data_IF_661573476800
#
_entry.id   IF_661573476800
#
_cell.length_a   1.000
_cell.length_b   1.000
_cell.length_c   1.000
_cell.angle_alpha   90.00
_cell.angle_beta   90.00
_cell.angle_gamma   90.00
#
_symmetry.space_group_name_H-M   'P 1'
#
loop_
_entity.id
_entity.type
_entity.pdbx_description
1 polymer ?
#
# COMPACT_ATOMS: atom_id res chain seq x y z
N UNK A 1 -2.32 -0.38 5.23
CA UNK A 1 -2.99 -1.52 4.14
C UNK A 1 -2.04 -1.44 2.84
N UNK A 2 -2.11 -2.38 2.52
CA UNK A 2 -1.49 -2.35 0.92
C UNK A 2 -2.65 -2.19 0.12
N UNK A 3 -4.11 -1.83 0.58
CA UNK A 3 -5.17 -1.67 -0.57
C UNK A 3 -5.12 0.09 -0.59
N UNK A 4 -4.04 0.77 0.41
CA UNK A 4 -4.24 2.47 0.37
C UNK A 4 -2.84 2.91 -0.73
N UNK A 5 -2.04 1.84 -0.63
CA UNK A 5 -0.76 1.91 -1.62
C UNK A 5 -1.09 1.77 -2.96
N UNK A 6 -2.05 0.58 -3.26
CA UNK A 6 -2.78 0.36 -4.67
C UNK A 6 -3.37 1.26 -4.87
N UNK A 7 -4.63 2.15 -4.47
CA UNK A 7 -5.73 2.53 -4.94
C UNK A 7 -4.50 4.20 -4.93
N UNK A 8 -3.65 4.88 -4.23
CA UNK A 8 -2.81 6.15 -4.43
C UNK A 8 -2.16 5.69 -5.90
N UNK A 9 -1.26 4.28 -6.10
CA UNK A 9 -0.51 4.04 -7.19
C UNK A 9 -1.46 3.94 -8.33
N UNK A 10 -2.42 3.66 -8.62
CA UNK A 10 -3.58 3.44 -9.27
C UNK A 10 -4.17 4.57 -9.71
N UNK A 11 -4.62 5.72 -8.69
CA UNK A 11 -4.81 7.33 -9.00
C UNK A 11 -3.41 8.24 -9.52
N UNK A 12 -2.44 7.82 -9.53
CA UNK A 12 -1.37 8.62 -10.04
C UNK A 12 0.11 8.74 -9.56
N UNK A 13 -0.47 8.21 -8.21
CA UNK A 13 1.01 8.68 -7.11
C UNK A 13 2.24 7.49 -8.11
N UNK A 14 3.21 8.19 -7.94
CA UNK A 14 4.54 7.52 -8.05
C UNK A 14 5.35 6.64 -7.08
N UNK A 15 4.78 7.18 -5.86
CA UNK A 15 5.45 6.49 -4.89
C UNK A 15 4.19 7.19 -3.51
N UNK A 16 4.58 6.16 -2.27
CA UNK A 16 3.51 6.25 -1.02
C UNK A 16 4.26 6.62 0.28
N UNK A 17 4.03 7.21 0.61
CA UNK A 17 5.32 7.53 2.12
C UNK A 17 4.48 7.64 3.31
N UNK A 18 4.66 6.64 4.04
CA UNK A 18 4.32 6.39 5.72
C UNK A 18 4.67 7.30 7.02
N UNK A 19 3.98 7.94 7.82
CA UNK A 19 4.74 8.33 8.46
C UNK A 19 4.73 7.94 10.08
N UNK A 20 3.29 7.96 10.52
CA UNK A 20 2.86 7.31 11.75
C UNK A 20 3.15 5.97 12.14
N UNK A 21 3.10 4.73 11.26
CA UNK A 21 3.47 3.63 11.18
C UNK A 21 4.42 3.31 11.53
N UNK A 22 5.48 3.96 10.90
CA UNK A 22 6.69 4.15 10.62
C UNK A 22 7.46 4.47 12.34
N UNK A 23 6.68 5.82 12.67
CA UNK A 23 7.28 6.16 14.17
C UNK A 23 6.62 5.19 14.89
N UNK A 24 5.67 4.05 14.96
CA UNK A 24 5.10 3.29 15.98
C UNK A 24 5.71 2.02 15.86
N UNK A 25 6.50 1.83 14.59
CA UNK A 25 7.28 0.44 14.46
C UNK A 25 8.76 0.77 15.20
N UNK A 26 9.25 1.74 15.29
CA UNK A 26 10.42 2.53 16.00
C UNK A 26 10.79 2.54 17.31
N UNK A 27 9.12 2.79 17.86
CA UNK A 27 9.14 2.60 18.90
C UNK A 27 8.97 1.48 19.46
N UNK A 28 7.56 0.18 18.96
CA UNK A 28 7.90 -1.00 19.45
C UNK A 28 9.02 -2.06 19.56
N UNK A 29 10.11 -1.60 18.25
CA UNK A 29 11.07 -2.44 18.01
C UNK A 29 12.73 -1.68 17.64
N UNK A 30 12.54 -0.42 17.55
CA UNK A 30 13.76 0.48 17.19
C UNK A 30 13.95 0.00 15.07
N UNK A 31 15.20 -0.26 14.76
CA UNK A 31 15.21 -0.29 13.31
C UNK A 31 14.19 -1.68 13.03
N UNK A 32 14.54 -2.82 13.87
CA UNK A 32 13.65 -4.43 13.34
C UNK A 32 12.00 -3.93 13.05
N UNK A 33 11.34 -3.05 14.85
CA UNK A 33 10.30 -2.38 14.03
C UNK A 33 9.64 -1.73 12.82
N UNK A 34 10.75 -0.74 12.57
CA UNK A 34 10.42 0.15 11.33
C UNK A 34 10.77 -1.37 9.92
N UNK A 35 11.83 -1.78 9.90
CA UNK A 35 11.31 -2.73 8.48
C UNK A 35 10.31 -3.52 8.82
N UNK A 36 9.76 -4.37 10.19
CA UNK A 36 8.34 -5.34 9.89
C UNK A 36 7.14 -4.51 9.38
N UNK A 37 7.31 -3.37 9.88
CA UNK A 37 5.65 -2.12 9.15
C UNK A 37 6.32 -2.26 7.52
N UNK A 38 7.44 -1.83 6.82
CA UNK A 38 7.33 -2.07 5.28
C UNK A 38 6.96 -3.25 4.84
N UNK A 39 7.84 -4.59 5.73
CA UNK A 39 7.30 -5.90 5.43
C UNK A 39 5.89 -5.89 4.90
N UNK A 40 5.25 -6.11 6.41
CA UNK A 40 4.03 -6.07 5.96
C UNK A 40 2.99 -5.97 5.21
N UNK A 41 3.23 -4.20 5.17
CA UNK A 41 2.54 -3.12 3.80
C UNK A 41 3.05 -4.23 2.63
N UNK A 42 4.25 -4.09 1.87
CA UNK A 42 4.62 -4.63 1.27
C UNK A 42 3.84 -6.45 0.53
N UNK A 43 3.89 -6.79 1.87
CA UNK A 43 3.27 -8.45 1.77
C UNK A 43 1.82 -8.18 1.77
N UNK A 44 0.85 -6.70 2.13
CA UNK A 44 -0.55 -6.78 2.15
C UNK A 44 -0.62 -5.80 0.85
N UNK A 45 0.11 -5.60 0.27
CA UNK A 45 0.35 -4.94 -1.51
C UNK A 45 0.64 -6.09 -2.36
N UNK A 46 1.27 -7.32 -2.22
CA UNK A 46 1.19 -8.49 -3.09
C UNK A 46 0.35 -9.00 -3.11
N UNK A 47 -0.38 -9.45 -1.90
CA UNK A 47 -1.60 -9.75 -2.02
C UNK A 47 -2.90 -9.44 -2.44
N UNK A 48 -2.91 -8.28 -3.06
CA UNK A 48 -3.76 -7.19 -3.49
C UNK A 48 -3.54 -6.83 -4.98
N UNK A 49 -2.30 -6.69 -5.52
CA UNK A 49 -1.92 -6.80 -6.80
C UNK A 49 -2.12 -8.47 -7.58
N UNK A 50 -1.72 -9.15 -6.52
CA UNK A 50 -2.14 -10.47 -7.20
C UNK A 50 -3.91 -11.10 -7.43
N UNK A 51 -4.85 -10.70 -6.60
CA UNK A 51 -5.84 -9.99 -6.50
C UNK A 51 -6.61 -9.68 -7.63
N UNK A 52 -5.91 -8.30 -7.81
CA UNK A 52 -6.16 -7.16 -9.08
C UNK A 52 -5.26 -7.70 -10.45
N UNK A 53 -5.11 -8.51 -10.82
CA UNK A 53 -3.94 -9.42 -11.76
C UNK A 53 -2.81 -8.37 -12.04
N UNK A 54 -2.18 -7.78 -10.91
CA UNK A 54 -1.63 -6.60 -11.86
C UNK A 54 0.05 -6.88 -11.21
N UNK A 55 1.05 -7.20 -12.42
CA UNK A 55 2.19 -8.31 -11.82
C UNK A 55 3.05 -7.18 -11.54
N UNK A 56 3.22 -5.96 -11.98
CA UNK A 56 4.05 -5.28 -11.67
C UNK A 56 3.48 -3.83 -10.99
N UNK A 57 4.80 -2.73 -10.62
CA UNK A 57 4.14 -1.53 -10.05
C UNK A 57 3.79 -0.46 -11.86
N UNK A 58 3.67 -0.88 -12.82
CA UNK A 58 3.29 -0.03 -13.69
C UNK A 58 2.12 -0.50 -14.20
N UNK A 59 1.42 -1.90 -13.60
CA UNK A 59 0.28 -2.39 -13.98
C UNK A 59 -0.65 -2.20 -12.82
N UNK A 60 -0.35 -1.59 -12.08
CA UNK A 60 -1.21 -1.16 -10.55
C UNK A 60 -1.23 0.41 -10.76
N UNK A 61 -0.36 1.34 -11.93
CA UNK A 61 -0.56 2.51 -12.08
C UNK A 61 -1.71 2.53 -12.94
N UNK A 62 -1.74 1.73 -13.86
CA UNK A 62 -2.79 1.83 -15.01
C UNK A 62 -4.03 1.07 -14.74
N UNK A 63 -4.07 0.34 -13.00
CA UNK A 63 -5.51 -0.29 -12.49
C UNK A 63 -6.95 0.78 -13.04
N UNK A 64 -7.92 0.34 -13.05
CA UNK A 64 -8.77 0.75 -12.88
C UNK A 64 -9.68 0.95 -11.64
N UNK A 65 -9.68 2.01 -11.55
CA UNK A 65 -10.78 2.33 -9.80
C UNK A 65 -12.07 2.30 -10.12
N UNK A 66 -12.93 1.41 -9.29
CA UNK A 66 -14.61 1.68 -9.24
C UNK A 66 -14.79 3.09 -8.63
N UNK A 67 -15.46 3.55 -8.81
CA UNK A 67 -16.28 4.98 -7.99
C UNK A 67 -17.45 4.69 -6.85
N UNK A 68 -17.02 4.00 -6.03
CA UNK A 68 -18.39 3.72 -5.52
C UNK A 68 -18.99 5.01 -4.25
N UNK A 69 -20.06 5.59 -4.19
CA UNK A 69 -20.66 6.45 -3.23
C UNK A 69 -21.05 5.48 -2.45
N UNK A 70 -20.28 5.55 -0.91
CA UNK A 70 -21.15 4.73 0.10
C UNK A 70 -21.97 5.93 1.00
N UNK A 71 -22.26 7.10 0.47
CA UNK A 71 -23.18 7.88 1.15
C UNK A 71 -24.47 7.80 1.06
N UNK A 72 -25.12 7.09 0.38
CA UNK A 72 -26.42 6.71 -0.09
C UNK A 72 -27.14 5.42 0.43
#
# INVERSE_FOLDING_TARGET
RGSHAFKALAAGADLVAFGRPVIYGLALGGAEGVQSVFEQIDHELEIIMQLAGTKTIADVKHAPLTHFNYAD
#
